data_IF_883322077005
#
_entry.id   IF_883322077005
#
_cell.length_a   1.000
_cell.length_b   1.000
_cell.length_c   1.000
_cell.angle_alpha   90.00
_cell.angle_beta   90.00
_cell.angle_gamma   90.00
#
_symmetry.space_group_name_H-M   'P 1'
#
loop_
_entity.id
_entity.type
_entity.pdbx_description
1 polymer ?
#
# COMPACT_ATOMS: atom_id res chain seq x y z
N UNK A 1 21.19 -21.15 -28.26
CA UNK A 1 19.61 -20.77 -29.00
C UNK A 1 18.57 -20.85 -28.50
N UNK A 2 18.85 -19.07 -27.65
CA UNK A 2 17.57 -18.69 -26.34
C UNK A 2 16.48 -19.08 -26.65
N UNK A 3 15.61 -20.03 -26.54
CA UNK A 3 14.30 -19.92 -27.00
C UNK A 3 12.93 -19.15 -26.71
N UNK A 4 13.14 -17.97 -27.43
CA UNK A 4 12.04 -17.30 -27.36
C UNK A 4 10.86 -17.47 -26.44
N UNK A 5 10.42 -17.28 -25.23
CA UNK A 5 9.21 -16.77 -24.98
C UNK A 5 8.20 -16.33 -25.13
N UNK A 6 7.72 -16.57 -26.22
CA UNK A 6 6.06 -15.80 -27.17
C UNK A 6 5.05 -15.80 -25.99
N UNK A 7 4.48 -14.44 -25.85
CA UNK A 7 3.56 -14.32 -25.27
C UNK A 7 1.80 -15.17 -25.15
N UNK A 8 1.98 -15.33 -26.47
CA UNK A 8 1.31 -16.52 -26.86
C UNK A 8 1.11 -18.25 -26.49
N UNK A 9 2.35 -18.36 -26.15
CA UNK A 9 2.99 -19.76 -25.87
C UNK A 9 2.66 -19.24 -23.86
N UNK A 10 3.19 -18.23 -23.37
CA UNK A 10 2.93 -18.50 -21.90
C UNK A 10 1.56 -18.22 -21.74
N UNK A 11 0.83 -17.42 -22.59
CA UNK A 11 -1.22 -17.69 -22.47
C UNK A 11 -1.55 -18.71 -22.57
N UNK A 12 -1.15 -19.53 -23.51
CA UNK A 12 -1.57 -20.84 -23.27
C UNK A 12 -1.14 -21.97 -22.75
N UNK A 13 0.19 -21.91 -22.40
CA UNK A 13 0.34 -22.44 -21.41
C UNK A 13 0.02 -23.02 -19.60
N UNK A 14 -0.29 -21.07 -19.40
CA UNK A 14 -0.80 -20.75 -18.19
C UNK A 14 -2.98 -21.38 -18.18
N UNK A 15 -3.07 -21.36 -18.72
CA UNK A 15 -4.60 -22.19 -19.45
C UNK A 15 -4.37 -23.85 -19.05
N UNK A 16 -3.37 -24.35 -19.31
CA UNK A 16 -3.44 -25.56 -19.16
C UNK A 16 -3.36 -25.99 -17.80
N UNK A 17 -2.01 -25.07 -16.79
CA UNK A 17 -1.94 -25.50 -15.74
C UNK A 17 -3.43 -25.17 -14.81
N UNK A 18 -3.68 -24.28 -15.35
CA UNK A 18 -4.98 -23.65 -14.80
C UNK A 18 -6.21 -24.89 -14.44
N UNK A 19 -6.33 -25.63 -15.83
CA UNK A 19 -7.07 -27.01 -15.46
C UNK A 19 -6.90 -27.98 -14.82
N UNK A 20 -5.53 -28.00 -14.38
CA UNK A 20 -5.12 -29.35 -13.75
C UNK A 20 -5.51 -29.28 -12.63
N UNK A 21 -5.78 -28.09 -11.79
CA UNK A 21 -6.17 -27.27 -10.51
C UNK A 21 -7.38 -27.74 -10.38
N UNK A 22 -8.01 -27.84 -11.54
CA UNK A 22 -9.36 -28.25 -11.05
C UNK A 22 -10.24 -29.45 -11.26
N UNK A 23 -9.25 -29.98 -12.13
CA UNK A 23 -9.68 -31.59 -12.38
C UNK A 23 -8.66 -32.73 -10.86
N UNK A 24 -7.70 -31.98 -10.26
CA UNK A 24 -7.16 -32.92 -9.48
C UNK A 24 -7.48 -33.01 -7.71
N UNK A 25 -8.90 -32.85 -7.72
CA UNK A 25 -9.91 -32.77 -6.60
C UNK A 25 -8.93 -31.91 -5.60
N UNK A 26 -7.67 -31.26 -5.69
CA UNK A 26 -7.66 -30.54 -4.49
C UNK A 26 -8.08 -28.92 -4.38
N UNK A 27 -8.31 -28.71 -5.26
CA UNK A 27 -8.62 -27.13 -5.11
C UNK A 27 -10.23 -26.42 -4.83
N UNK A 28 -9.74 -27.08 -3.25
CA UNK A 28 -11.67 -26.06 -2.69
C UNK A 28 -11.51 -24.12 -2.75
N UNK A 29 -12.21 -24.04 -3.65
CA UNK A 29 -12.22 -22.40 -3.54
C UNK A 29 -12.36 -21.20 -2.68
N UNK A 30 -12.62 -22.49 -1.03
CA UNK A 30 -12.82 -22.08 0.16
C UNK A 30 -11.45 -20.97 0.45
N UNK A 31 -10.39 -21.48 -0.03
CA UNK A 31 -9.11 -21.03 0.37
C UNK A 31 -8.67 -19.41 -0.04
N UNK A 32 -10.42 -18.92 -0.99
CA UNK A 32 -9.64 -17.72 -1.67
C UNK A 32 -10.88 -17.36 -1.22
N UNK A 33 -12.35 -18.21 -0.85
CA UNK A 33 -13.73 -17.53 -0.03
C UNK A 33 -13.20 -17.24 1.04
N UNK A 34 -12.36 -16.21 1.63
CA UNK A 34 -12.06 -15.58 2.93
C UNK A 34 -13.59 -14.75 2.85
N UNK A 35 -14.30 -15.06 4.00
CA UNK A 35 -15.74 -13.96 4.44
C UNK A 35 -14.55 -12.61 4.79
N UNK A 36 -14.92 -11.84 4.18
CA UNK A 36 -14.81 -10.11 4.42
C UNK A 36 -15.37 -9.77 5.05
N UNK A 37 -15.43 -10.74 6.72
CA UNK A 37 -16.09 -10.09 7.69
C UNK A 37 -14.77 -9.50 8.78
N UNK A 38 -13.77 -8.81 7.72
CA UNK A 38 -13.20 -7.59 9.56
C UNK A 38 -14.65 -6.91 9.76
N UNK A 39 -14.76 -7.16 10.71
CA UNK A 39 -15.78 -6.32 12.09
C UNK A 39 -14.57 -5.11 11.96
N UNK A 40 -14.84 -3.91 11.09
CA UNK A 40 -14.21 -3.02 11.20
C UNK A 40 -15.17 -2.27 12.57
N UNK A 41 -15.00 -2.39 13.77
CA UNK A 41 -15.66 -1.68 14.64
C UNK A 41 -15.86 -0.14 14.05
N UNK A 42 -16.81 0.12 14.10
CA UNK A 42 -17.37 1.53 14.10
C UNK A 42 -16.81 2.66 14.94
N UNK A 43 -15.07 2.98 14.88
CA UNK A 43 -15.35 3.80 15.92
C UNK A 43 -15.67 5.18 15.37
N UNK A 44 -15.94 5.91 16.98
CA UNK A 44 -16.24 7.41 16.50
C UNK A 44 -14.87 8.09 15.96
N UNK A 45 -14.66 8.25 14.67
CA UNK A 45 -13.96 8.57 14.30
C UNK A 45 -13.55 10.32 14.80
N UNK A 46 -12.31 11.38 14.31
CA UNK A 46 -12.52 12.59 15.30
C UNK A 46 -13.07 13.06 14.22
N UNK A 47 -14.24 12.87 13.74
CA UNK A 47 -15.00 14.05 13.18
C UNK A 47 -14.90 14.24 11.80
N UNK A 48 -15.22 15.51 11.21
CA UNK A 48 -15.59 15.60 9.59
C UNK A 48 -13.84 16.16 9.26
N UNK A 49 -13.42 16.58 8.07
CA UNK A 49 -12.11 16.93 8.09
C UNK A 49 -12.51 18.62 7.56
N UNK A 50 -11.90 19.90 7.79
CA UNK A 50 -11.87 20.77 7.55
C UNK A 50 -11.27 21.06 6.30
N UNK A 51 -11.69 21.82 5.12
CA UNK A 51 -10.66 21.58 4.31
C UNK A 51 -9.47 23.12 4.38
N UNK A 52 -7.92 22.25 4.12
CA UNK A 52 -6.87 23.34 4.21
C UNK A 52 -6.47 23.96 3.45
N UNK A 53 -6.95 25.30 3.21
CA UNK A 53 -6.41 26.34 2.39
C UNK A 53 -4.92 25.79 1.02
N UNK A 54 -4.20 25.34 2.55
CA UNK A 54 -2.82 25.23 1.60
C UNK A 54 -2.69 23.90 1.01
N UNK A 55 -4.08 23.41 0.87
CA UNK A 55 -4.26 21.74 0.24
C UNK A 55 -3.77 20.58 0.68
N UNK A 56 -2.53 20.84 1.66
CA UNK A 56 -1.70 19.49 2.13
C UNK A 56 -2.30 18.47 3.32
N UNK A 57 -2.48 18.63 4.14
CA UNK A 57 -3.63 17.37 5.19
C UNK A 57 -4.47 18.34 5.87
N UNK A 58 -6.10 18.04 4.65
CA UNK A 58 -7.19 18.35 5.95
C UNK A 58 -7.19 17.35 6.86
N UNK A 59 -7.61 18.29 8.14
CA UNK A 59 -7.75 17.43 9.50
C UNK A 59 -8.65 17.98 10.36
N UNK A 60 -9.40 17.40 11.07
CA UNK A 60 -10.77 17.82 11.91
C UNK A 60 -10.15 19.06 12.33
N UNK A 61 -11.38 19.83 13.32
CA UNK A 61 -11.60 20.79 14.45
C UNK A 61 -10.74 20.24 15.49
N UNK A 62 -9.85 21.47 16.02
CA UNK A 62 -8.90 21.05 16.95
C UNK A 62 -7.82 20.58 16.65
N UNK A 63 -7.80 19.47 15.41
CA UNK A 63 -5.67 19.24 15.56
C UNK A 63 -5.22 20.50 14.53
N UNK A 64 -3.70 20.15 14.20
CA UNK A 64 -3.17 20.80 13.82
C UNK A 64 -2.03 20.48 13.18
N UNK A 65 -0.58 20.59 12.02
CA UNK A 65 0.17 20.01 11.96
C UNK A 65 0.99 20.89 11.62
N UNK A 66 2.21 19.91 11.50
CA UNK A 66 3.46 20.91 11.22
C UNK A 66 4.33 20.13 10.26
N UNK A 67 5.20 20.69 9.27
CA UNK A 67 5.87 20.13 7.90
C UNK A 67 7.10 20.13 8.77
N UNK A 68 7.69 18.64 8.96
CA UNK A 68 9.05 18.15 9.37
C UNK A 68 9.88 18.23 8.06
N UNK A 69 9.28 17.88 6.78
CA UNK A 69 10.39 17.69 5.88
C UNK A 69 9.70 17.66 4.78
N UNK A 70 9.69 18.35 3.28
CA UNK A 70 9.21 18.79 1.77
C UNK A 70 10.28 17.85 1.08
N UNK A 71 9.55 16.79 0.14
CA UNK A 71 10.79 16.27 -0.75
C UNK A 71 11.52 16.81 -1.63
N UNK A 72 12.72 17.28 -2.25
CA UNK A 72 13.20 17.92 -3.14
C UNK A 72 13.55 19.34 -2.48
N UNK A 73 12.92 19.82 -1.22
CA UNK A 73 13.28 21.27 -0.47
C UNK A 73 14.23 20.98 0.24
N UNK A 74 13.72 20.22 1.54
CA UNK A 74 14.73 20.00 2.99
C UNK A 74 15.44 19.29 3.02
N UNK A 75 16.77 19.88 2.97
CA UNK A 75 18.06 19.71 3.35
C UNK A 75 18.33 18.22 3.90
N UNK A 76 19.17 17.42 3.78
CA UNK A 76 19.48 16.57 4.42
C UNK A 76 21.00 16.41 4.59
N UNK A 77 21.78 15.39 5.08
CA UNK A 77 23.68 15.39 5.37
C UNK A 77 23.81 14.80 3.41
N UNK A 78 23.01 14.35 2.78
CA UNK A 78 23.62 13.49 1.64
C UNK A 78 22.67 13.94 0.35
N UNK A 79 22.17 15.71 0.60
CA UNK A 79 21.59 15.82 -0.47
C UNK A 79 19.96 16.69 -0.14
N UNK A 80 18.57 16.51 -1.02
CA UNK A 80 17.21 16.74 -0.09
C UNK A 80 16.57 15.14 -0.04
N UNK A 81 15.70 15.78 0.85
CA UNK A 81 14.88 14.74 1.62
C UNK A 81 14.24 14.29 0.13
N UNK A 82 14.18 12.59 -0.36
CA UNK A 82 13.19 12.11 -0.83
C UNK A 82 11.98 12.08 -1.16
N UNK A 83 11.34 12.16 -2.43
CA UNK A 83 9.85 12.12 -2.67
C UNK A 83 8.96 11.26 -2.31
N UNK A 84 9.89 9.99 -2.14
CA UNK A 84 8.59 8.77 -2.05
C UNK A 84 9.48 8.06 0.22
N UNK A 85 9.38 8.80 1.05
CA UNK A 85 9.46 8.57 2.61
C UNK A 85 8.64 7.09 2.89
N UNK A 86 9.12 6.13 2.91
CA UNK A 86 8.68 4.98 3.42
C UNK A 86 8.93 4.49 5.16
N UNK A 87 9.42 3.93 5.76
CA UNK A 87 8.99 3.41 7.17
C UNK A 87 10.56 4.72 7.68
N UNK A 88 9.37 5.12 8.71
CA UNK A 88 10.56 6.15 9.88
C UNK A 88 10.62 5.51 11.29
N UNK A 89 12.05 5.73 11.49
CA UNK A 89 11.57 5.76 13.25
C UNK A 89 12.03 6.64 14.19
N UNK A 90 11.08 6.97 15.60
CA UNK A 90 11.31 7.71 16.48
C UNK A 90 12.45 7.52 17.52
N UNK A 91 13.44 7.60 17.85
CA UNK A 91 14.78 7.89 19.11
C UNK A 91 14.38 8.78 19.99
N UNK A 92 13.79 8.38 21.13
CA UNK A 92 14.50 9.27 22.14
C UNK A 92 15.87 10.18 21.99
N UNK A 93 16.04 10.96 22.60
CA UNK A 93 17.50 12.12 22.50
C UNK A 93 18.00 11.14 24.01
N UNK A 94 19.42 11.80 23.81
CA UNK A 94 20.18 11.57 24.90
C UNK A 94 19.87 13.13 25.41
N UNK A 95 19.68 13.10 27.11
CA UNK A 95 19.66 14.42 27.61
C UNK A 95 20.94 15.38 27.63
#
# INVERSE_FOLDING_TARGET
MNPSVSRRAFVGGSAAAGLGFVFAGSGSVDVFARPAVAATRTARGYGALVPDPRGILALPQGFSYQLVARSGETPTLDGVHPSDPDGMGVFAGRD
#
